data_IF_222817173301
#
_entry.id   IF_222817173301
#
_cell.length_a   1.000
_cell.length_b   1.000
_cell.length_c   1.000
_cell.angle_alpha   90.00
_cell.angle_beta   90.00
_cell.angle_gamma   90.00
#
_symmetry.space_group_name_H-M   'P 1'
#
loop_
_entity.id
_entity.type
_entity.pdbx_description
1 polymer ?
#
# COMPACT_ATOMS: atom_id res chain seq x y z
N UNK A 1 -62.88 -47.22 -40.00
CA UNK A 1 -62.04 -46.54 -38.81
C UNK A 1 -61.07 -45.51 -39.77
N UNK A 2 -61.47 -44.20 -39.86
CA UNK A 2 -60.74 -42.91 -40.67
C UNK A 2 -60.02 -42.63 -39.40
N UNK A 3 -58.48 -42.16 -40.15
CA UNK A 3 -58.02 -41.44 -38.93
C UNK A 3 -57.77 -39.87 -39.54
N UNK A 4 -58.27 -38.87 -38.97
CA UNK A 4 -58.11 -37.78 -39.10
C UNK A 4 -56.57 -37.29 -38.50
N UNK A 5 -55.86 -36.50 -39.55
CA UNK A 5 -54.33 -35.94 -39.24
C UNK A 5 -55.16 -34.64 -38.68
N UNK A 6 -53.92 -34.46 -36.98
CA UNK A 6 -53.91 -32.92 -36.76
C UNK A 6 -53.22 -31.72 -37.02
N UNK A 7 -53.71 -30.39 -37.47
CA UNK A 7 -53.57 -29.72 -38.07
C UNK A 7 -52.04 -28.75 -37.21
N UNK A 8 -50.99 -28.93 -38.21
CA UNK A 8 -50.28 -27.38 -37.99
C UNK A 8 -50.48 -26.14 -37.02
N UNK A 9 -49.92 -26.13 -35.86
CA UNK A 9 -49.76 -25.12 -35.74
C UNK A 9 -48.74 -24.46 -35.32
N UNK A 10 -48.49 -23.08 -36.18
CA UNK A 10 -47.32 -22.15 -36.46
C UNK A 10 -46.79 -21.87 -35.41
N UNK A 11 -45.54 -22.33 -34.83
CA UNK A 11 -44.55 -21.44 -33.55
C UNK A 11 -44.30 -20.32 -33.89
N UNK A 12 -44.63 -18.90 -33.60
CA UNK A 12 -43.60 -17.68 -33.52
C UNK A 12 -42.95 -17.62 -32.82
N UNK A 13 -41.94 -16.95 -32.86
CA UNK A 13 -40.87 -17.09 -32.23
C UNK A 13 -40.56 -15.98 -31.43
N UNK A 14 -40.86 -16.60 -30.18
CA UNK A 14 -40.50 -15.68 -28.82
C UNK A 14 -39.13 -15.14 -28.55
N UNK A 15 -38.87 -13.83 -28.73
CA UNK A 15 -37.83 -12.73 -28.73
C UNK A 15 -36.67 -13.69 -28.01
N UNK A 16 -35.04 -13.40 -27.74
CA UNK A 16 -33.83 -13.84 -27.17
C UNK A 16 -33.88 -12.39 -26.65
N UNK A 17 -34.75 -11.30 -26.81
CA UNK A 17 -34.49 -10.04 -25.66
C UNK A 17 -34.27 -9.73 -24.45
N UNK A 18 -35.08 -10.87 -23.60
CA UNK A 18 -35.03 -10.80 -22.57
C UNK A 18 -33.94 -11.17 -21.60
N UNK A 19 -32.99 -12.23 -21.90
CA UNK A 19 -31.51 -12.37 -21.01
C UNK A 19 -30.82 -11.28 -20.94
N UNK A 20 -30.30 -10.54 -21.90
CA UNK A 20 -29.60 -9.55 -21.98
C UNK A 20 -29.95 -8.28 -20.98
N UNK A 21 -30.94 -8.25 -20.99
CA UNK A 21 -32.03 -6.90 -20.22
C UNK A 21 -31.84 -7.25 -19.16
N UNK A 22 -31.23 -8.67 -18.40
CA UNK A 22 -31.73 -9.15 -17.02
C UNK A 22 -30.19 -8.73 -16.36
N UNK A 23 -29.47 -9.27 -17.21
CA UNK A 23 -27.71 -9.16 -16.91
C UNK A 23 -27.26 -7.45 -16.95
N UNK A 24 -27.51 -6.45 -17.29
CA UNK A 24 -26.93 -5.19 -17.20
C UNK A 24 -28.13 -4.70 -16.22
N UNK A 25 -29.04 -5.18 -15.92
CA UNK A 25 -30.05 -4.85 -14.70
C UNK A 25 -29.42 -5.01 -13.17
N UNK A 26 -28.70 -6.53 -13.14
CA UNK A 26 -27.94 -7.03 -11.93
C UNK A 26 -26.69 -6.36 -12.13
N UNK A 27 -26.36 -6.40 -13.24
CA UNK A 27 -24.64 -5.37 -12.98
C UNK A 27 -24.96 -3.98 -12.20
N UNK A 28 -26.00 -3.31 -12.75
CA UNK A 28 -26.56 -1.79 -12.45
C UNK A 28 -26.78 -2.06 -10.58
N UNK A 29 -27.48 -3.06 -9.87
CA UNK A 29 -28.06 -3.57 -8.86
C UNK A 29 -26.56 -3.92 -7.97
N UNK A 30 -25.32 -4.71 -8.48
CA UNK A 30 -24.55 -4.82 -7.72
C UNK A 30 -23.70 -3.38 -7.72
N UNK A 31 -23.32 -2.53 -8.65
CA UNK A 31 -22.59 -1.59 -8.28
C UNK A 31 -23.04 -0.27 -7.23
N UNK A 32 -24.52 -0.38 -8.04
CA UNK A 32 -25.26 0.47 -6.50
C UNK A 32 -24.91 0.18 -5.23
N UNK A 33 -24.52 -1.77 -4.82
CA UNK A 33 -24.91 -2.43 -3.61
C UNK A 33 -23.17 -1.93 -3.18
N UNK A 34 -22.18 -1.70 -4.32
CA UNK A 34 -20.53 -1.81 -3.83
C UNK A 34 -20.78 -0.46 -3.54
N UNK A 35 -21.36 0.88 -3.92
CA UNK A 35 -21.03 1.80 -3.99
C UNK A 35 -22.32 2.35 -2.47
N UNK A 36 -23.04 1.67 -2.30
CA UNK A 36 -23.46 1.93 -0.73
C UNK A 36 -22.36 1.46 0.36
N UNK A 37 -21.79 0.64 0.20
CA UNK A 37 -20.70 -0.27 1.53
C UNK A 37 -19.78 0.62 1.09
N UNK A 38 -19.25 1.13 0.08
CA UNK A 38 -18.56 2.00 -0.28
C UNK A 38 -18.79 3.45 1.16
N UNK A 39 -19.73 3.61 0.89
CA UNK A 39 -19.85 4.99 1.21
C UNK A 39 -20.23 4.66 3.10
N UNK A 40 -20.95 3.94 3.19
CA UNK A 40 -21.18 3.63 4.49
C UNK A 40 -19.77 3.80 5.10
N UNK A 41 -18.61 2.79 4.55
CA UNK A 41 -17.06 2.63 4.79
C UNK A 41 -16.37 3.88 5.15
N UNK A 42 -16.55 4.51 3.82
CA UNK A 42 -16.26 5.83 3.73
C UNK A 42 -16.51 7.14 4.88
N UNK A 43 -17.81 6.56 5.38
CA UNK A 43 -18.48 7.62 6.50
C UNK A 43 -17.59 7.34 8.19
N UNK A 44 -17.50 5.96 8.13
CA UNK A 44 -16.49 5.53 9.62
C UNK A 44 -15.59 6.21 9.35
N UNK A 45 -14.39 5.63 8.32
CA UNK A 45 -12.95 5.71 7.95
C UNK A 45 -12.93 6.71 6.88
N UNK A 46 -11.92 7.77 7.61
CA UNK A 46 -11.13 8.50 6.86
C UNK A 46 -10.30 7.35 5.66
N UNK A 47 -9.84 7.97 4.55
CA UNK A 47 -8.59 7.58 3.64
C UNK A 47 -7.55 6.94 4.32
N UNK A 48 -6.82 8.08 5.12
CA UNK A 48 -5.76 7.79 6.04
C UNK A 48 -6.08 8.64 7.48
N UNK A 49 -6.10 7.47 8.56
CA UNK A 49 -5.74 8.23 9.51
C UNK A 49 -5.21 9.04 10.19
N UNK A 50 -5.43 9.78 11.11
CA UNK A 50 -4.31 10.22 12.02
C UNK A 50 -3.28 9.43 12.79
N UNK A 51 -2.30 9.66 13.46
CA UNK A 51 -1.74 8.93 14.04
C UNK A 51 -1.96 8.44 15.43
N UNK A 52 -2.49 7.11 15.34
CA UNK A 52 -2.85 6.48 16.82
C UNK A 52 -2.07 6.03 17.54
N UNK A 53 -2.01 5.38 19.00
CA UNK A 53 -1.49 5.07 19.86
C UNK A 53 -1.21 3.12 19.60
N UNK A 54 -0.67 2.52 18.75
CA UNK A 54 -0.90 1.04 18.64
C UNK A 54 -1.50 0.63 19.39
N UNK A 55 -2.40 0.73 20.88
CA UNK A 55 -3.09 0.73 22.02
C UNK A 55 -4.54 0.53 21.48
N UNK A 56 -4.70 1.14 20.56
CA UNK A 56 -5.72 1.04 19.91
C UNK A 56 -6.69 -0.07 19.58
N UNK A 57 -5.45 -0.93 18.90
CA UNK A 57 -5.65 -2.37 18.23
C UNK A 57 -6.32 -3.74 19.19
N UNK A 58 -5.89 -2.71 20.68
CA UNK A 58 -6.49 -4.08 21.93
C UNK A 58 -7.59 -3.97 22.05
N UNK A 59 -8.44 -2.44 21.49
CA UNK A 59 -9.78 -2.76 21.45
C UNK A 59 -10.89 -3.01 20.08
N UNK A 60 -10.24 -3.53 19.25
CA UNK A 60 -10.55 -4.22 17.92
C UNK A 60 -11.15 -5.44 18.13
N UNK A 61 -10.28 -6.22 18.90
CA UNK A 61 -10.48 -7.57 19.12
C UNK A 61 -11.20 -7.92 20.54
N UNK A 62 -11.56 -9.10 21.13
CA UNK A 62 -12.25 -9.34 21.89
C UNK A 62 -10.91 -9.58 22.85
N UNK A 63 -11.61 -9.55 24.25
CA UNK A 63 -10.86 -9.65 25.75
C UNK A 63 -9.93 -11.40 25.26
N UNK A 64 -11.42 -11.84 25.20
CA UNK A 64 -10.88 -13.69 25.09
C UNK A 64 -10.15 -14.36 23.84
N UNK A 65 -10.26 -13.16 22.92
CA UNK A 65 -9.48 -13.61 21.43
C UNK A 65 -7.80 -13.69 21.89
N UNK A 66 -7.48 -14.64 23.12
CA UNK A 66 -5.75 -14.27 23.63
C UNK A 66 -5.06 -14.71 22.66
N UNK A 67 -5.19 -14.92 21.48
CA UNK A 67 -4.15 -15.00 20.11
C UNK A 67 -3.75 -13.60 19.78
N UNK A 68 -5.13 -12.53 19.14
CA UNK A 68 -4.54 -11.73 18.68
C UNK A 68 -4.44 -10.40 19.88
N UNK A 69 -4.52 -11.14 21.21
CA UNK A 69 -4.00 -10.28 22.21
C UNK A 69 -2.59 -10.05 22.42
N UNK A 70 -2.29 -11.73 22.28
CA UNK A 70 -1.14 -11.81 22.64
C UNK A 70 -0.07 -11.07 21.22
N UNK A 71 -0.35 -11.35 20.40
CA UNK A 71 -0.01 -11.08 18.86
C UNK A 71 0.12 -9.20 19.01
N UNK A 72 -0.78 -8.65 19.44
CA UNK A 72 -0.63 -7.19 19.65
C UNK A 72 0.39 -6.72 20.61
N UNK A 73 0.35 -7.47 21.40
CA UNK A 73 1.09 -7.23 22.62
C UNK A 73 2.74 -7.54 22.12
N UNK A 74 3.29 -8.55 21.35
CA UNK A 74 4.53 -8.50 21.12
C UNK A 74 4.61 -7.75 19.56
N UNK A 75 3.59 -7.17 18.99
CA UNK A 75 4.01 -6.09 18.20
C UNK A 75 3.83 -4.53 18.28
N UNK A 76 3.55 -4.16 20.04
CA UNK A 76 3.90 -3.04 20.66
C UNK A 76 5.55 -3.02 21.36
N UNK A 77 6.22 -4.02 21.04
CA UNK A 77 7.75 -4.33 21.57
C UNK A 77 8.08 -3.66 20.25
N UNK A 78 8.05 -3.79 19.12
CA UNK A 78 8.17 -3.63 18.02
C UNK A 78 7.76 -2.14 17.47
N UNK A 79 6.43 -1.54 17.54
CA UNK A 79 6.38 -0.22 16.76
C UNK A 79 5.24 0.66 17.81
N UNK A 80 4.98 1.70 18.11
CA UNK A 80 4.29 2.88 18.98
C UNK A 80 3.08 3.31 18.55
N UNK A 81 3.17 3.19 17.44
CA UNK A 81 2.18 3.78 16.44
C UNK A 81 1.84 2.92 15.48
N UNK A 82 0.43 3.71 14.79
CA UNK A 82 -0.37 2.95 13.87
C UNK A 82 -1.08 4.22 12.76
N UNK A 83 -1.16 4.05 11.96
CA UNK A 83 -1.98 5.17 10.60
C UNK A 83 -2.82 4.28 10.22
N UNK A 84 -4.27 3.92 10.02
CA UNK A 84 -5.16 3.00 9.65
C UNK A 84 -5.20 3.38 8.05
N UNK A 85 -5.78 2.51 7.15
CA UNK A 85 -6.39 3.39 6.27
C UNK A 85 -7.73 2.74 5.45
N UNK A 86 -8.60 3.60 4.40
CA UNK A 86 -9.65 2.70 4.45
C UNK A 86 -9.92 1.51 3.87
N UNK A 87 -10.72 0.71 4.30
CA UNK A 87 -10.63 -0.90 3.70
C UNK A 87 -11.71 -0.53 2.27
N UNK A 88 -10.52 -0.10 1.77
CA UNK A 88 -11.69 -0.04 -0.37
C UNK A 88 -11.03 -0.65 -1.08
N UNK A 89 -10.46 -1.60 -0.50
CA UNK A 89 -9.57 -2.55 -1.79
C UNK A 89 -8.21 -1.87 -2.03
N UNK A 90 -7.65 -0.30 -1.54
CA UNK A 90 -7.16 0.45 -2.14
C UNK A 90 -5.78 0.43 -0.77
N UNK A 91 -5.95 0.11 0.39
CA UNK A 91 -5.46 0.07 1.43
C UNK A 91 -3.99 -0.25 1.77
N UNK A 92 -3.32 -1.37 0.31
CA UNK A 92 -2.60 -1.66 0.34
C UNK A 92 -1.15 -0.07 -0.42
N UNK A 93 -1.70 0.04 -1.22
CA UNK A 93 -1.39 1.35 -2.20
C UNK A 93 -1.28 2.18 -1.60
N UNK A 94 -2.70 2.77 -0.87
CA UNK A 94 -2.76 4.12 0.57
C UNK A 94 -1.74 4.20 1.41
N UNK A 95 -1.84 2.97 2.33
CA UNK A 95 -0.79 2.75 3.13
C UNK A 95 0.85 3.12 2.81
N UNK A 96 1.24 2.34 1.77
CA UNK A 96 2.63 2.11 1.22
C UNK A 96 3.11 3.54 0.45
N UNK A 97 2.11 3.90 -0.18
CA UNK A 97 2.65 6.00 -0.73
C UNK A 97 2.30 6.62 0.38
N UNK A 98 1.53 6.64 1.32
CA UNK A 98 1.71 7.81 2.34
C UNK A 98 2.63 7.65 3.06
N UNK A 99 3.16 6.35 3.90
CA UNK A 99 4.44 5.51 4.73
C UNK A 99 5.75 5.58 3.65
N UNK A 100 5.94 6.13 2.59
CA UNK A 100 6.72 6.21 2.41
C UNK A 100 7.22 7.83 2.07
N UNK A 101 6.38 8.95 1.36
CA UNK A 101 6.31 9.96 1.29
C UNK A 101 6.75 10.25 2.86
N UNK A 102 6.03 10.02 3.91
CA UNK A 102 6.41 10.43 5.12
C UNK A 102 7.58 10.16 5.65
N UNK A 103 8.12 9.12 5.49
CA UNK A 103 9.86 8.60 5.66
C UNK A 103 10.47 9.49 4.87
N UNK A 104 10.30 10.18 3.38
CA UNK A 104 11.42 10.93 2.82
C UNK A 104 11.10 12.54 3.15
N UNK A 105 10.35 13.04 4.04
CA UNK A 105 10.51 14.02 4.31
C UNK A 105 11.94 14.09 5.24
N UNK A 106 12.48 13.31 5.97
CA UNK A 106 14.09 13.20 6.58
C UNK A 106 14.75 12.98 5.98
N UNK A 107 14.54 12.47 4.82
CA UNK A 107 16.12 11.99 3.69
C UNK A 107 15.87 12.34 2.26
N UNK A 108 16.52 13.66 2.51
CA UNK A 108 16.47 14.35 1.23
C UNK A 108 17.36 13.95 0.25
N UNK A 109 17.83 12.75 0.65
CA UNK A 109 18.87 11.96 -0.96
C UNK A 109 18.15 11.07 -0.88
N UNK A 110 17.32 10.25 -0.35
CA UNK A 110 16.56 9.36 -1.28
C UNK A 110 15.20 9.69 -1.62
N UNK A 111 14.77 10.94 -1.10
CA UNK A 111 13.83 11.91 -2.04
C UNK A 111 14.38 12.03 -3.55
N UNK A 112 15.75 12.98 -3.78
CA UNK A 112 16.26 13.20 -4.68
C UNK A 112 16.10 11.81 -5.74
N UNK A 113 16.77 10.64 -5.07
CA UNK A 113 16.43 9.44 -5.59
C UNK A 113 15.26 8.82 -6.11
N UNK A 114 14.32 8.91 -5.38
CA UNK A 114 12.83 8.44 -5.35
C UNK A 114 11.76 9.47 -6.55
N UNK A 115 12.21 10.52 -5.90
CA UNK A 115 11.85 11.83 -7.83
C UNK A 115 12.41 11.50 -8.94
N UNK A 116 13.61 10.98 -8.87
CA UNK A 116 14.09 10.42 -10.42
C UNK A 116 13.99 9.63 -10.71
N UNK A 117 13.33 8.35 -10.08
CA UNK A 117 12.71 7.07 -10.24
C UNK A 117 11.48 7.44 -11.12
N UNK A 118 10.45 8.24 -9.98
CA UNK A 118 9.18 8.16 -10.50
C UNK A 118 9.08 8.98 -11.72
N UNK A 119 9.92 10.36 -12.33
CA UNK A 119 9.95 10.92 -12.81
C UNK A 119 9.72 9.61 -14.22
N UNK A 120 11.33 9.15 -13.75
CA UNK A 120 11.42 8.28 -15.35
C UNK A 120 10.32 7.11 -15.80
N UNK A 121 9.62 7.01 -14.03
CA UNK A 121 8.51 5.65 -14.58
C UNK A 121 7.62 6.18 -15.65
N UNK A 122 7.38 7.54 -15.74
CA UNK A 122 6.21 7.80 -16.73
C UNK A 122 6.49 7.01 -18.19
N UNK A 123 7.88 7.67 -18.65
CA UNK A 123 8.36 7.63 -19.92
C UNK A 123 8.40 5.52 -20.19
N UNK A 124 8.64 5.48 -18.79
CA UNK A 124 8.91 3.69 -19.01
C UNK A 124 7.61 2.75 -19.21
N UNK A 125 6.55 3.27 -18.55
CA UNK A 125 5.27 2.85 -19.01
C UNK A 125 4.47 3.01 -20.38
N UNK A 126 5.03 4.29 -20.87
CA UNK A 126 4.85 4.45 -22.45
C UNK A 126 5.31 3.56 -23.05
N UNK A 127 6.94 3.43 -23.04
CA UNK A 127 7.46 2.54 -23.57
C UNK A 127 6.99 1.51 -23.98
N UNK A 128 6.08 0.93 -22.57
CA UNK A 128 5.78 -0.37 -22.64
C UNK A 128 4.41 -0.50 -23.39
N UNK A 129 3.79 0.67 -23.96
CA UNK A 129 2.36 0.67 -24.37
C UNK A 129 1.50 1.33 -23.65
N UNK A 130 1.53 1.90 -22.51
CA UNK A 130 0.63 2.41 -21.72
C UNK A 130 0.49 3.69 -22.87
N UNK A 131 -0.78 4.30 -22.69
CA UNK A 131 -1.08 5.47 -23.39
C UNK A 131 -0.59 6.60 -22.63
N UNK A 132 0.18 7.91 -22.44
CA UNK A 132 0.34 8.85 -22.48
C UNK A 132 -0.11 9.59 -22.17
N UNK A 133 -1.30 10.20 -22.55
CA UNK A 133 -2.70 11.21 -22.64
C UNK A 133 -3.12 10.78 -21.26
N UNK A 134 -3.07 9.17 -21.18
CA UNK A 134 -4.48 8.41 -19.68
C UNK A 134 -3.23 8.62 -18.71
N UNK A 135 -2.38 8.05 -18.70
CA UNK A 135 -1.90 7.98 -17.24
C UNK A 135 -0.64 9.56 -17.13
N UNK A 136 -0.57 10.60 -17.60
CA UNK A 136 -0.23 11.81 -17.38
C UNK A 136 -0.47 12.54 -15.96
N UNK A 137 -1.86 12.22 -16.11
CA UNK A 137 -3.03 13.33 -15.26
C UNK A 137 -2.18 12.71 -13.71
N UNK A 138 -2.32 11.12 -13.81
CA UNK A 138 -1.86 10.38 -12.67
C UNK A 138 -0.59 10.51 -12.14
N UNK A 139 0.79 10.61 -12.94
CA UNK A 139 1.73 10.55 -13.27
C UNK A 139 1.80 12.24 -12.42
N UNK A 140 0.90 13.06 -12.66
CA UNK A 140 1.49 14.94 -12.37
C UNK A 140 0.84 14.97 -11.13
N UNK A 141 -0.24 13.90 -11.01
CA UNK A 141 -0.37 14.08 -9.23
C UNK A 141 0.46 13.22 -8.48
N UNK A 142 1.13 12.44 -8.82
CA UNK A 142 2.19 11.61 -7.78
C UNK A 142 3.64 12.34 -7.94
N UNK A 143 3.67 12.84 -8.84
CA UNK A 143 4.75 14.35 -8.66
C UNK A 143 4.70 15.48 -7.94
N UNK A 144 3.19 15.63 -7.89
CA UNK A 144 2.97 16.92 -7.19
C UNK A 144 2.85 16.15 -5.45
N UNK A 145 2.84 15.56 -5.62
CA UNK A 145 3.23 15.58 -3.84
C UNK A 145 4.18 14.83 -3.18
N UNK A 146 5.13 14.24 -4.32
CA UNK A 146 6.78 14.38 -4.06
C UNK A 146 7.52 15.94 -4.21
N UNK A 147 6.89 16.77 -4.81
CA UNK A 147 6.85 18.12 -4.82
C UNK A 147 6.46 18.81 -3.57
N UNK A 148 5.46 18.41 -2.78
CA UNK A 148 4.88 18.60 -1.33
C UNK A 148 6.45 18.56 -0.17
N UNK A 149 6.70 17.33 -0.53
CA UNK A 149 7.68 16.68 0.50
C UNK A 149 8.83 17.12 0.43
N UNK A 150 9.45 17.52 -0.87
CA UNK A 150 10.77 18.52 -1.10
C UNK A 150 10.75 19.69 -0.89
N UNK A 151 9.53 20.51 -0.69
CA UNK A 151 9.08 21.44 -0.03
C UNK A 151 9.30 21.66 1.43
N UNK A 152 9.43 20.45 2.11
CA UNK A 152 9.06 20.16 3.17
C UNK A 152 7.84 20.47 4.26
N UNK A 153 7.35 19.93 3.25
CA UNK A 153 6.04 20.36 4.10
C UNK A 153 5.35 19.52 5.42
N UNK A 154 4.28 19.88 6.50
CA UNK A 154 4.44 19.13 7.67
C UNK A 154 3.65 17.54 6.81
N UNK A 155 3.91 16.87 8.15
CA UNK A 155 3.04 15.63 8.04
C UNK A 155 1.32 15.66 7.92
N UNK A 156 1.24 16.83 8.70
CA UNK A 156 -0.30 16.85 8.43
C UNK A 156 -0.61 17.51 7.22
N UNK A 157 -0.26 18.38 6.51
CA UNK A 157 -0.50 18.93 5.23
C UNK A 157 -0.27 17.81 3.51
N UNK A 158 0.20 16.45 4.26
CA UNK A 158 0.69 15.85 3.69
C UNK A 158 -0.61 14.75 3.82
N UNK A 159 -0.53 14.75 5.30
CA UNK A 159 -2.34 13.76 5.59
C UNK A 159 -3.02 14.46 4.64
N UNK A 160 -3.45 15.73 4.61
CA UNK A 160 -4.51 16.65 4.32
C UNK A 160 -4.76 15.95 2.77
N UNK A 161 -3.26 16.17 2.37
CA UNK A 161 -3.63 15.48 0.64
C UNK A 161 -4.13 14.67 0.48
N UNK A 162 -3.83 13.40 1.24
CA UNK A 162 -4.04 11.90 1.09
C UNK A 162 -5.47 11.60 1.73
N UNK A 163 -5.58 12.83 2.23
CA UNK A 163 -7.27 12.99 2.46
C UNK A 163 -8.22 13.71 1.31
N UNK A 164 -7.62 14.10 0.37
CA UNK A 164 -7.96 14.47 -0.38
C UNK A 164 -9.04 13.50 -1.35
N UNK A 165 -10.11 13.21 -1.87
CA UNK A 165 -10.50 11.79 -2.58
C UNK A 165 -9.80 11.64 -3.75
N UNK A 166 -10.09 12.79 -4.56
CA UNK A 166 -9.47 13.19 -6.34
C UNK A 166 -7.99 12.67 -5.86
N UNK A 167 -7.20 13.16 -4.93
CA UNK A 167 -5.46 13.28 -4.83
C UNK A 167 -5.02 12.25 -5.14
N UNK A 168 -6.06 11.15 -3.57
CA UNK A 168 -5.26 9.77 -3.00
C UNK A 168 -5.85 8.97 -3.93
N UNK A 169 -6.97 9.20 -4.79
CA UNK A 169 -6.87 7.77 -5.57
C UNK A 169 -6.08 8.02 -7.06
N UNK A 170 -6.09 9.34 -7.51
CA UNK A 170 -5.28 9.74 -8.26
C UNK A 170 -3.62 8.74 -8.40
N UNK A 171 -3.18 9.30 -7.25
CA UNK A 171 -2.05 8.36 -6.74
C UNK A 171 -2.39 6.80 -6.52
N UNK A 172 -3.58 6.17 -5.76
CA UNK A 172 -3.17 4.57 -5.92
C UNK A 172 -3.38 4.06 -7.27
N UNK A 173 -4.01 4.88 -8.69
CA UNK A 173 -4.37 4.29 -9.86
C UNK A 173 -2.38 4.52 -10.40
N UNK A 174 -1.84 5.35 -10.03
CA UNK A 174 -0.69 5.30 -10.72
C UNK A 174 0.31 4.44 -10.06
N UNK A 175 0.19 4.44 -8.64
CA UNK A 175 1.12 3.28 -8.12
C UNK A 175 0.45 1.57 -8.74
N UNK A 176 -0.71 1.83 -8.93
CA UNK A 176 -1.21 0.54 -9.68
C UNK A 176 -0.76 0.41 -10.82
N UNK A 177 -0.32 1.34 -11.90
CA UNK A 177 0.18 0.97 -13.11
C UNK A 177 1.57 1.09 -13.00
N UNK A 178 2.30 1.47 -12.30
CA UNK A 178 3.48 1.04 -11.78
C UNK A 178 3.86 -0.43 -11.45
N UNK A 179 2.99 -1.26 -10.45
CA UNK A 179 2.88 -2.57 -10.52
C UNK A 179 2.67 -3.08 -11.77
N UNK A 180 1.74 -2.78 -12.22
CA UNK A 180 1.45 -3.35 -13.85
C UNK A 180 2.55 -3.68 -14.91
N UNK A 181 3.24 -2.40 -14.81
CA UNK A 181 4.03 -2.06 -15.50
C UNK A 181 5.58 -2.86 -15.42
N UNK A 182 5.66 -3.42 -13.71
CA UNK A 182 7.08 -3.63 -13.59
C UNK A 182 6.57 -5.46 -13.62
N UNK A 183 4.98 -5.89 -13.46
CA UNK A 183 4.98 -7.01 -13.84
C UNK A 183 5.14 -7.82 -15.35
N UNK A 184 4.88 -6.72 -15.92
CA UNK A 184 4.79 -6.98 -17.50
C UNK A 184 6.35 -7.30 -18.24
N UNK A 185 6.83 -6.30 -17.66
CA UNK A 185 8.51 -6.02 -17.90
C UNK A 185 9.00 -7.58 -17.50
N UNK A 186 9.08 -8.04 -16.03
CA UNK A 186 9.09 -9.06 -15.20
C UNK A 186 8.52 -10.39 -15.96
N UNK A 187 7.50 -10.39 -17.28
CA UNK A 187 6.64 -11.19 -17.05
C UNK A 187 7.22 -12.65 -16.47
N UNK A 188 8.23 -13.04 -17.57
CA UNK A 188 8.53 -14.68 -17.70
C UNK A 188 9.11 -15.15 -15.89
N UNK A 189 9.91 -14.17 -15.05
CA UNK A 189 9.71 -14.30 -13.82
C UNK A 189 8.02 -14.55 -12.96
N UNK A 190 7.40 -13.49 -13.07
CA UNK A 190 5.97 -13.94 -12.76
C UNK A 190 5.01 -14.93 -13.09
N UNK A 191 5.34 -15.58 -14.45
CA UNK A 191 4.45 -16.18 -14.94
C UNK A 191 3.71 -17.51 -13.84
N UNK A 192 4.88 -17.85 -13.57
CA UNK A 192 4.87 -19.06 -12.61
C UNK A 192 4.40 -18.81 -11.10
N UNK A 193 4.41 -17.53 -11.06
CA UNK A 193 2.99 -17.48 -9.62
C UNK A 193 1.87 -16.78 -9.53
N UNK A 194 1.16 -16.71 -10.93
CA UNK A 194 -0.04 -16.48 -11.59
C UNK A 194 -0.83 -17.64 -11.60
N UNK A 195 -2.20 -17.57 -10.45
CA UNK A 195 -3.12 -18.70 -10.52
C UNK A 195 -3.97 -18.84 -11.70
N UNK A 196 -4.50 -19.90 -12.11
CA UNK A 196 -5.73 -19.82 -12.88
C UNK A 196 -5.04 -20.02 -14.70
N UNK A 197 -3.70 -20.01 -15.04
CA UNK A 197 -3.45 -20.33 -16.11
C UNK A 197 -3.64 -19.11 -17.02
N UNK A 198 -3.72 -17.69 -16.39
CA UNK A 198 -3.59 -16.55 -16.73
C UNK A 198 -2.08 -16.06 -17.42
N UNK A 199 -2.01 -15.09 -18.20
CA UNK A 199 -1.28 -14.51 -18.32
C UNK A 199 -1.10 -13.43 -17.90
N UNK A 200 0.67 -12.96 -17.70
CA UNK A 200 1.22 -11.57 -16.67
C UNK A 200 0.18 -10.57 -16.40
N UNK A 201 -0.35 -10.29 -18.42
CA UNK A 201 -0.77 -9.25 -18.46
C UNK A 201 -2.76 -9.27 -18.17
N UNK A 202 -2.85 -10.98 -18.64
CA UNK A 202 -4.43 -10.93 -17.87
C UNK A 202 -4.59 -10.35 -16.33
N UNK A 203 -4.15 -11.32 -16.20
CA UNK A 203 -3.71 -10.74 -14.24
C UNK A 203 -3.47 -9.16 -13.87
N UNK A 204 -2.70 -8.37 -15.03
CA UNK A 204 -2.13 -7.03 -14.23
C UNK A 204 -3.75 -6.70 -14.93
N UNK A 205 -4.50 -6.76 -15.90
CA UNK A 205 -5.52 -5.94 -16.01
C UNK A 205 -7.12 -6.24 -15.34
N UNK A 206 -6.82 -7.48 -14.74
CA UNK A 206 -8.40 -8.00 -13.83
C UNK A 206 -8.02 -8.01 -12.32
N UNK A 207 -6.75 -7.82 -11.54
CA UNK A 207 -5.89 -7.76 -10.27
C UNK A 207 -5.31 -6.87 -9.71
N UNK A 208 -5.04 -5.89 -11.33
CA UNK A 208 -4.07 -5.01 -10.39
C UNK A 208 -4.22 -3.38 -10.57
N UNK A 209 -4.71 -3.26 -11.89
CA UNK A 209 -4.76 -2.13 -13.06
C UNK A 209 -6.28 -1.80 -12.37
N UNK A 210 -7.56 -2.27 -11.97
CA UNK A 210 -8.70 -2.18 -11.72
C UNK A 210 -8.46 -1.36 -10.19
N UNK A 211 -8.94 -0.31 -9.88
CA UNK A 211 -9.28 0.29 -8.42
C UNK A 211 -10.43 -1.02 -7.70
N UNK A 212 -9.66 -0.77 -6.26
CA UNK A 212 -10.94 -1.64 -5.32
C UNK A 212 -10.52 -3.13 -5.92
N UNK A 213 -9.64 -3.45 -6.16
CA UNK A 213 -9.24 -4.77 -6.18
C UNK A 213 -8.18 -5.26 -4.83
N UNK A 214 -8.20 -5.61 -4.29
CA UNK A 214 -7.13 -6.14 -3.20
C UNK A 214 -5.75 -7.01 -3.60
N UNK A 215 -4.83 -6.54 -3.17
CA UNK A 215 -3.88 -6.61 -2.84
C UNK A 215 -2.75 -7.17 -1.83
N UNK A 216 -2.21 -8.42 -3.03
CA UNK A 216 -1.34 -9.43 -2.15
C UNK A 216 0.26 -9.48 -2.57
N UNK A 217 1.03 -10.27 -1.98
CA UNK A 217 2.40 -10.72 -2.02
C UNK A 217 3.03 -10.11 -3.48
N UNK A 218 2.38 -10.59 -4.48
CA UNK A 218 2.73 -10.11 -5.93
C UNK A 218 3.01 -8.94 -6.03
N UNK A 219 1.83 -8.05 -5.76
CA UNK A 219 1.82 -6.43 -5.87
C UNK A 219 3.27 -5.84 -5.19
N UNK A 220 2.95 -6.45 -4.17
CA UNK A 220 4.21 -6.03 -2.62
C UNK A 220 5.45 -6.24 -3.78
N UNK A 221 6.20 -6.97 -4.14
CA UNK A 221 7.22 -7.67 -4.54
C UNK A 221 6.98 -6.25 -5.69
N UNK A 222 6.55 -6.62 -6.71
CA UNK A 222 6.35 -5.40 -7.61
C UNK A 222 6.17 -3.49 -7.74
N UNK A 223 5.83 -3.66 -6.76
CA UNK A 223 5.78 -2.44 -6.61
C UNK A 223 6.89 -1.63 -5.92
N UNK A 224 7.27 -2.17 -4.93
CA UNK A 224 9.07 -2.27 -4.46
C UNK A 224 9.77 -2.20 -4.97
N UNK A 225 9.98 -3.34 -6.09
CA UNK A 225 11.31 -3.09 -7.50
C UNK A 225 10.67 -2.51 -8.29
N UNK A 226 9.31 -1.84 -8.84
CA UNK A 226 9.79 -1.00 -9.46
C UNK A 226 10.44 0.11 -9.09
N UNK A 227 10.08 0.88 -7.89
CA UNK A 227 10.52 2.20 -7.03
C UNK A 227 11.91 2.25 -6.77
N UNK A 228 12.16 0.82 -6.41
CA UNK A 228 13.39 0.27 -5.72
C UNK A 228 13.65 0.59 -4.28
N UNK A 229 12.38 0.22 -3.42
CA UNK A 229 12.00 0.37 -2.24
C UNK A 229 11.65 -0.26 -1.20
N UNK A 230 12.37 -0.60 -0.24
CA UNK A 230 12.08 -1.99 0.91
C UNK A 230 11.12 -1.61 2.00
N UNK A 231 10.15 -2.35 1.48
CA UNK A 231 8.75 -2.65 2.30
C UNK A 231 9.27 -3.87 3.51
N UNK A 232 8.82 -3.88 4.79
CA UNK A 232 8.27 -4.94 5.84
C UNK A 232 6.84 -4.48 6.13
N UNK A 233 6.25 -6.03 5.86
CA UNK A 233 4.93 -6.50 6.44
C UNK A 233 4.81 -6.80 7.60
N UNK A 234 4.51 -7.00 8.57
CA UNK A 234 3.98 -7.72 9.80
C UNK A 234 2.87 -8.28 9.87
N UNK A 235 3.04 -9.72 9.01
CA UNK A 235 1.36 -10.68 9.23
C UNK A 235 0.90 -10.77 11.04
N UNK A 236 0.01 -10.45 10.74
CA UNK A 236 -0.72 -10.85 12.09
C UNK A 236 -1.90 -11.71 11.48
N UNK A 237 -1.57 -12.65 11.53
CA UNK A 237 -2.72 -14.05 11.43
C UNK A 237 -3.20 -15.06 12.40
N UNK A 238 -4.03 -15.39 12.46
CA UNK A 238 -4.51 -16.93 13.45
C UNK A 238 -2.99 -17.75 13.36
N UNK A 239 -1.74 -17.69 12.90
CA UNK A 239 -0.79 -18.62 12.72
C UNK A 239 -0.29 -18.80 14.27
N UNK A 240 0.09 -20.64 14.59
CA UNK A 240 0.76 -20.85 15.62
C UNK A 240 1.79 -19.80 16.56
N UNK A 241 1.99 -19.67 17.83
CA UNK A 241 2.46 -18.33 18.65
C UNK A 241 2.09 -17.24 18.73
N UNK A 242 2.63 -16.57 19.26
CA UNK A 242 2.39 -15.25 20.17
C UNK A 242 2.83 -14.47 19.15
N UNK A 243 3.59 -14.42 18.17
CA UNK A 243 4.71 -13.70 17.57
C UNK A 243 3.90 -13.12 16.36
N UNK A 244 4.08 -11.87 15.53
CA UNK A 244 4.26 -11.30 14.51
C UNK A 244 5.33 -11.66 13.62
N UNK A 245 4.77 -11.82 12.21
CA UNK A 245 5.79 -12.46 11.44
C UNK A 245 6.14 -11.32 10.15
N UNK A 246 7.38 -11.19 10.21
CA UNK A 246 7.79 -9.63 9.58
C UNK A 246 8.37 -10.62 8.41
N UNK A 247 7.85 -9.95 7.27
CA UNK A 247 8.22 -9.77 5.83
C UNK A 247 8.76 -8.83 5.16
N UNK A 248 10.25 -9.09 4.75
CA UNK A 248 10.85 -7.81 4.13
C UNK A 248 11.00 -8.11 2.68
N UNK A 249 10.63 -6.79 2.06
CA UNK A 249 10.98 -7.15 0.44
C UNK A 249 11.62 -6.01 -0.31
N UNK A 250 12.69 -5.69 -0.58
CA UNK A 250 13.34 -7.14 -1.30
C UNK A 250 13.89 -8.39 0.11
N UNK A 251 14.28 -9.16 -0.17
CA UNK A 251 14.57 -9.43 0.96
C UNK A 251 16.41 -9.37 1.42
N UNK A 252 16.67 -9.27 2.68
CA UNK A 252 17.82 -9.24 2.86
C UNK A 252 17.91 -7.07 3.12
N UNK A 253 17.02 -6.85 2.45
CA UNK A 253 17.18 -5.13 2.36
C UNK A 253 17.04 -4.22 3.89
N UNK A 254 17.30 -3.13 4.17
CA UNK A 254 16.91 -2.15 5.09
C UNK A 254 15.57 -1.57 4.97
N UNK A 255 14.42 -2.42 5.51
CA UNK A 255 12.80 -1.39 5.07
C UNK A 255 12.88 -0.12 5.80
N UNK A 256 12.83 0.71 4.54
CA UNK A 256 12.14 2.23 5.24
C UNK A 256 10.80 2.34 5.16
N UNK A 257 9.69 1.23 5.02
CA UNK A 257 8.05 1.88 5.39
C UNK A 257 7.89 0.24 5.38
N UNK A 258 7.00 0.43 6.47
CA UNK A 258 6.63 -0.39 7.20
C UNK A 258 5.14 -0.63 7.63
N UNK A 259 4.71 -1.44 7.23
CA UNK A 259 2.61 -1.98 6.89
C UNK A 259 2.67 -3.34 8.06
N UNK A 260 1.95 -3.23 8.60
CA UNK A 260 0.89 -4.32 9.03
C UNK A 260 -0.15 -4.99 8.64
N UNK A 261 0.26 -6.26 8.30
CA UNK A 261 -0.94 -7.00 7.13
C UNK A 261 -2.17 -7.26 8.41
N UNK A 262 -3.15 -7.35 8.05
CA UNK A 262 -4.48 -8.35 8.85
C UNK A 262 -4.71 -9.18 7.81
N UNK A 263 -5.74 -10.11 7.81
CA UNK A 263 -6.86 -10.46 6.92
C UNK A 263 -7.70 -9.47 5.96
N UNK A 264 -7.17 -9.32 4.81
CA UNK A 264 -7.47 -8.40 3.62
C UNK A 264 -7.43 -7.19 3.97
N UNK A 265 -6.13 -6.30 5.05
CA UNK A 265 -6.00 -5.47 5.17
C UNK A 265 -5.04 -4.83 5.19
N UNK A 266 -4.24 -3.67 5.24
CA UNK A 266 -3.26 -3.26 5.36
C UNK A 266 -2.97 -1.73 5.72
N UNK A 267 -2.44 -1.67 6.94
CA UNK A 267 -1.99 -0.22 7.74
C UNK A 267 -0.78 -0.07 7.98
N UNK A 268 -0.30 1.52 7.80
CA UNK A 268 0.66 1.80 8.50
C UNK A 268 1.31 1.91 9.69
N UNK A 269 2.37 0.85 10.20
CA UNK A 269 3.11 1.48 11.78
C UNK A 269 3.87 2.00 11.77
N UNK A 270 4.56 2.77 12.65
CA UNK A 270 5.46 3.46 13.11
C UNK A 270 6.43 2.51 14.44
N UNK A 271 7.60 2.74 13.95
CA UNK A 271 8.58 1.99 15.22
C UNK A 271 9.13 2.85 16.25
N UNK A 272 9.28 2.45 17.34
CA UNK A 272 9.90 2.61 18.51
C UNK A 272 10.66 3.34 18.50
N UNK A 273 11.12 4.70 18.32
CA UNK A 273 12.90 5.24 18.12
C UNK A 273 13.26 4.85 19.31
N UNK A 274 13.94 3.52 19.22
CA UNK A 274 14.95 3.77 20.28
C UNK A 274 15.84 4.87 19.96
N UNK A 275 16.19 5.51 20.98
CA UNK A 275 16.88 6.63 21.23
C UNK A 275 18.28 6.26 21.29
N UNK A 276 18.52 4.78 21.42
CA UNK A 276 19.68 4.45 21.65
C UNK A 276 20.74 4.67 20.94
N UNK A 277 20.61 4.79 19.24
CA UNK A 277 21.68 4.81 18.28
C UNK A 277 22.01 6.25 17.64
N UNK A 278 21.30 7.71 18.10
CA UNK A 278 21.84 8.93 18.00
C UNK A 278 22.21 9.66 18.89
N UNK A 279 22.78 9.30 20.16
CA UNK A 279 23.45 9.80 21.19
C UNK A 279 25.06 9.68 21.76
N UNK A 280 26.15 8.88 20.19
CA UNK A 280 26.94 8.78 20.76
C UNK A 280 27.54 10.23 20.35
N UNK A 281 27.13 10.95 19.89
CA UNK A 281 27.50 12.60 19.77
C UNK A 281 26.89 13.59 20.19
N UNK A 282 26.59 13.58 21.84
CA UNK A 282 26.35 14.73 22.29
C UNK A 282 27.45 15.26 23.49
N UNK A 283 28.31 16.37 23.09
CA UNK A 283 28.96 17.04 23.55
C UNK A 283 29.30 17.13 24.99
N UNK A 284 30.25 16.67 25.84
CA UNK A 284 30.75 17.42 27.19
C UNK A 284 30.93 18.52 27.70
N UNK A 285 29.47 19.07 28.40
CA UNK A 285 30.04 20.66 28.38
C UNK A 285 30.64 20.55 29.58
N UNK A 286 32.12 20.69 30.33
CA UNK A 286 32.59 20.79 31.21
C UNK A 286 32.45 22.68 32.29
N UNK A 287 31.40 22.76 33.18
CA UNK A 287 31.90 24.19 33.91
C UNK A 287 32.93 23.77 35.06
N UNK A 288 34.13 24.57 34.23
CA UNK A 288 35.23 24.58 35.31
C UNK A 288 35.64 26.03 35.20
N UNK A 289 34.74 26.89 36.96
CA UNK A 289 34.98 27.91 37.13
C UNK A 289 34.63 29.32 36.21
N UNK A 290 32.95 28.92 35.87
CA UNK A 290 32.29 29.94 35.48
C UNK A 290 32.18 30.03 33.51
N UNK A 291 32.96 29.89 33.36
CA UNK A 291 33.38 29.84 31.49
C UNK A 291 33.40 28.45 31.42
N UNK A 292 32.09 28.43 29.99
CA UNK A 292 31.69 27.20 28.94
C UNK A 292 33.34 27.48 28.17
N UNK A 293 33.38 25.94 27.88
CA UNK A 293 34.12 25.68 27.04
C UNK A 293 34.30 24.11 26.18
N UNK A 294 34.26 24.43 24.78
CA UNK A 294 33.52 22.61 23.93
C UNK A 294 35.19 22.56 23.85
N UNK A 295 35.31 20.74 24.16
CA UNK A 295 36.19 20.38 23.92
C UNK A 295 36.33 18.92 22.57
N UNK A 296 36.40 18.89 22.03
CA UNK A 296 36.65 17.79 20.49
C UNK A 296 37.24 16.75 21.13
N UNK A 297 36.65 15.66 21.24
CA UNK A 297 37.19 14.20 21.49
C UNK A 297 38.34 13.68 20.77
N UNK A 298 39.70 13.12 21.13
CA UNK A 298 40.51 12.39 20.71
C UNK A 298 40.09 11.21 19.52
N UNK A 299 40.14 10.93 18.80
CA UNK A 299 39.97 10.06 17.82
C UNK A 299 40.54 8.69 18.14
N UNK A 300 40.00 7.84 18.76
CA UNK A 300 40.47 5.80 18.95
C UNK A 300 40.67 5.46 18.03
N UNK A 301 41.56 5.34 17.28
CA UNK A 301 41.69 3.90 15.93
C UNK A 301 41.65 2.63 16.84
N UNK A 302 40.84 1.81 15.60
CA UNK A 302 40.54 0.43 16.36
C UNK A 302 41.72 -0.34 16.09
N UNK A 303 42.10 -0.60 17.09
CA UNK A 303 43.57 -1.39 16.80
C UNK A 303 43.70 -2.02 17.87
N UNK A 304 43.12 -2.30 18.95
CA UNK A 304 42.58 -3.34 19.96
C UNK A 304 41.89 -4.02 20.24
N UNK A 305 41.02 -4.56 19.52
CA UNK A 305 40.57 -5.59 20.18
C UNK A 305 40.84 -6.89 19.84
N UNK A 306 42.10 -7.61 20.46
CA UNK A 306 42.50 -8.85 20.16
C UNK A 306 41.26 -9.90 20.82
#
# INVERSE_FOLDING_TARGET
MAAEEPQQQKQEPLGSDSEGVNCLAYDEAIMAQQDRIQQEIAVQNPLVSERLELSVLYKEYAEDDNIYQQKIKDLHKKYSYIRKTRPDGNCFYRAFGFSHLEALLDDSKELQRFKAVSAKSKEDLVSQGFTEFTIEDFHNTFMDLIEQVEKQTSVADLLASFNDQSTSDYLVVYLRLLTSGYLQRESKFFEHFIEGGRTVKEFCQQEVEPMCKESDHIHIIALAQALSVSIQVEYMDRGEGGTTNPHVFPEGSEPKVYLLYRPGHYEHVQRVFSFLFSFFFFFFCVVVNGHISLLPFPVIEPSMFY
#
